data_IF_856891387549
#
_entry.id   IF_856891387549
#
_cell.length_a   1.000
_cell.length_b   1.000
_cell.length_c   1.000
_cell.angle_alpha   90.00
_cell.angle_beta   90.00
_cell.angle_gamma   90.00
#
_symmetry.space_group_name_H-M   'P 1'
#
loop_
_entity.id
_entity.type
_entity.pdbx_description
1 polymer ?
#
# COMPACT_ATOMS: atom_id res chain seq x y z
N UNK A 1 36.01 -13.99 -24.55
CA UNK A 1 37.31 -13.21 -24.31
C UNK A 1 36.40 -12.59 -22.89
N UNK A 2 36.48 -12.99 -21.71
CA UNK A 2 35.50 -12.71 -20.53
C UNK A 2 36.88 -11.76 -19.85
N UNK A 3 36.32 -10.55 -19.67
CA UNK A 3 36.96 -10.07 -18.12
C UNK A 3 35.86 -9.70 -17.62
N UNK A 4 35.61 -9.65 -16.34
CA UNK A 4 35.18 -9.02 -14.83
C UNK A 4 35.56 -7.91 -14.33
N UNK A 5 34.58 -6.39 -14.12
CA UNK A 5 35.49 -6.16 -13.52
C UNK A 5 34.63 -5.93 -11.78
N UNK A 6 35.24 -6.42 -11.17
CA UNK A 6 34.98 -6.08 -9.50
C UNK A 6 35.55 -5.14 -9.03
N UNK A 7 34.88 -4.30 -8.32
CA UNK A 7 36.22 -3.32 -7.38
C UNK A 7 35.23 -3.01 -5.76
N UNK A 8 36.33 -3.85 -4.93
CA UNK A 8 36.04 -4.38 -3.62
C UNK A 8 36.60 -2.77 -2.78
N UNK A 9 35.65 -2.17 -2.09
CA UNK A 9 36.68 -1.56 -1.06
C UNK A 9 35.88 -1.87 0.42
N UNK A 10 36.09 -2.36 1.53
CA UNK A 10 36.00 -2.02 2.78
C UNK A 10 37.69 -2.28 3.44
N UNK A 11 38.08 -1.82 4.37
CA UNK A 11 37.34 -1.30 5.03
C UNK A 11 38.33 0.18 5.83
N UNK A 12 38.06 1.40 6.06
CA UNK A 12 38.86 1.83 7.49
C UNK A 12 37.53 2.28 8.10
N UNK A 13 38.12 2.15 9.63
CA UNK A 13 37.78 1.67 11.00
C UNK A 13 37.61 3.27 11.57
N UNK A 14 37.03 4.08 11.35
CA UNK A 14 36.88 5.57 11.96
C UNK A 14 35.78 5.72 12.51
N UNK A 15 36.18 5.47 13.66
CA UNK A 15 34.96 6.52 14.57
C UNK A 15 33.71 7.27 14.21
N UNK A 16 32.55 6.60 13.99
CA UNK A 16 31.09 8.11 14.37
C UNK A 16 30.99 7.71 15.21
N UNK A 17 30.90 9.26 15.72
CA UNK A 17 29.78 9.35 17.02
C UNK A 17 28.40 9.47 16.17
N UNK A 18 27.17 9.15 17.29
CA UNK A 18 25.70 9.56 16.50
C UNK A 18 25.31 10.52 16.60
N UNK A 19 25.72 11.53 14.82
CA UNK A 19 24.76 12.32 14.40
C UNK A 19 23.18 11.60 14.26
N UNK A 20 22.99 12.35 15.61
CA UNK A 20 21.24 12.49 15.37
C UNK A 20 20.58 12.97 13.90
N UNK A 21 20.85 12.08 13.30
CA UNK A 21 19.37 12.28 12.09
C UNK A 21 18.68 12.66 13.04
N UNK A 22 18.14 14.47 12.73
CA UNK A 22 16.59 14.77 12.88
C UNK A 22 16.18 14.41 11.61
N UNK A 23 14.96 13.73 11.74
CA UNK A 23 14.01 13.22 11.27
C UNK A 23 13.27 14.81 10.56
N UNK A 24 13.54 16.01 10.31
CA UNK A 24 13.21 17.06 9.77
C UNK A 24 12.28 16.47 8.60
N UNK A 25 11.15 16.54 8.84
CA UNK A 25 10.37 16.52 7.65
C UNK A 25 10.73 17.27 6.18
N UNK A 26 11.84 16.83 5.48
CA UNK A 26 12.23 17.32 4.04
C UNK A 26 11.15 16.80 3.50
N UNK A 27 10.35 17.88 3.39
CA UNK A 27 9.62 17.86 1.85
C UNK A 27 10.77 18.25 0.67
N UNK A 28 11.49 17.51 0.60
CA UNK A 28 11.85 17.25 -0.74
C UNK A 28 11.17 17.79 -1.86
N UNK A 29 11.39 18.92 -2.40
CA UNK A 29 10.76 19.93 -3.25
C UNK A 29 9.87 19.12 -4.52
N UNK A 30 8.58 19.27 -4.10
CA UNK A 30 7.72 19.47 -5.42
C UNK A 30 8.42 19.05 -6.66
N UNK A 31 9.05 18.16 -7.16
CA UNK A 31 9.57 17.82 -8.45
C UNK A 31 8.05 18.47 -9.38
N UNK A 32 7.98 19.15 -10.05
CA UNK A 32 6.79 19.97 -11.00
C UNK A 32 5.94 18.01 -10.87
N UNK A 33 4.90 18.08 -10.66
CA UNK A 33 3.83 17.47 -11.05
C UNK A 33 4.47 17.10 -12.92
N UNK A 34 4.28 15.50 -13.03
CA UNK A 34 4.51 14.90 -14.70
C UNK A 34 3.48 16.05 -15.20
N UNK A 35 3.64 16.80 -15.96
CA UNK A 35 2.89 17.60 -16.99
C UNK A 35 2.84 16.34 -18.05
N UNK A 36 1.83 15.66 -17.95
CA UNK A 36 1.09 15.05 -19.13
C UNK A 36 0.34 15.75 -20.10
N UNK A 37 1.24 15.95 -21.01
CA UNK A 37 -0.15 16.64 -22.46
C UNK A 37 -1.69 15.78 -22.11
N UNK A 38 -2.61 16.32 -21.03
CA UNK A 38 -3.83 15.76 -20.70
C UNK A 38 -4.56 16.21 -21.98
N UNK A 39 -5.54 15.24 -22.56
CA UNK A 39 -6.83 15.93 -23.51
C UNK A 39 -7.75 16.74 -22.86
N UNK A 40 -8.20 17.67 -23.87
CA UNK A 40 -8.02 18.86 -23.24
C UNK A 40 -10.10 18.43 -23.02
N UNK A 41 -10.56 19.12 -22.07
CA UNK A 41 -11.38 19.29 -21.39
C UNK A 41 -13.16 19.15 -22.52
N UNK A 42 -13.82 18.54 -22.78
CA UNK A 42 -14.93 18.43 -23.17
C UNK A 42 -15.84 17.65 -22.88
N UNK A 43 -17.16 17.64 -22.37
CA UNK A 43 -17.37 17.03 -21.12
C UNK A 43 -18.23 15.46 -21.88
N UNK A 44 -17.70 14.56 -22.66
CA UNK A 44 -17.66 13.12 -22.77
C UNK A 44 -16.84 11.89 -22.51
N UNK A 45 -16.29 12.22 -21.37
CA UNK A 45 -15.67 11.26 -20.62
C UNK A 45 -16.43 10.23 -19.93
N UNK A 46 -15.88 9.13 -20.43
CA UNK A 46 -16.19 7.72 -20.02
C UNK A 46 -15.15 7.56 -18.42
N UNK A 47 -14.17 7.47 -18.34
CA UNK A 47 -13.23 7.43 -16.51
C UNK A 47 -13.16 8.54 -16.13
N UNK A 48 -13.42 9.17 -14.64
CA UNK A 48 -13.11 9.84 -13.86
C UNK A 48 -11.70 10.32 -14.04
N UNK A 49 -12.04 11.79 -13.68
CA UNK A 49 -10.53 12.77 -13.77
C UNK A 49 -9.50 11.99 -12.69
N UNK A 50 -10.45 11.52 -11.23
CA UNK A 50 -9.65 11.24 -10.24
C UNK A 50 -9.89 9.57 -9.70
N UNK A 51 -9.15 8.96 -9.32
CA UNK A 51 -8.75 7.25 -9.39
C UNK A 51 -9.87 7.26 -7.62
N UNK A 52 -10.00 8.28 -6.71
CA UNK A 52 -10.86 8.09 -5.73
C UNK A 52 -12.15 8.19 -6.25
N UNK A 53 -12.72 8.92 -7.50
CA UNK A 53 -13.83 9.00 -7.83
C UNK A 53 -14.69 7.90 -8.39
N UNK A 54 -13.77 6.87 -8.88
CA UNK A 54 -13.71 5.47 -9.23
C UNK A 54 -15.39 4.76 -8.61
N UNK A 55 -16.14 4.15 -9.75
CA UNK A 55 -17.09 3.18 -9.50
C UNK A 55 -17.55 1.50 -10.30
N UNK A 56 -18.28 0.98 -9.86
CA UNK A 56 -17.99 -0.29 -10.33
C UNK A 56 -18.36 -0.42 -12.36
N UNK A 57 -19.09 0.86 -12.23
CA UNK A 57 -19.36 1.15 -13.85
C UNK A 57 -18.13 1.46 -14.75
N UNK A 58 -17.40 1.97 -13.81
CA UNK A 58 -15.51 2.24 -14.88
C UNK A 58 -14.69 0.76 -14.53
N UNK A 59 -14.65 -0.02 -13.61
CA UNK A 59 -14.25 -1.09 -13.11
C UNK A 59 -15.02 -2.41 -14.03
N UNK A 60 -16.09 -2.22 -14.30
CA UNK A 60 -16.77 -3.26 -15.57
C UNK A 60 -16.03 -3.20 -16.95
N UNK A 61 -16.26 -1.26 -17.25
CA UNK A 61 -15.36 -0.63 -18.84
C UNK A 61 -13.93 -1.12 -18.99
N UNK A 62 -13.43 -0.78 -18.04
CA UNK A 62 -11.65 -1.72 -17.88
C UNK A 62 -11.94 -3.01 -17.37
N UNK A 63 -12.93 -4.03 -17.26
CA UNK A 63 -12.77 -5.45 -17.61
C UNK A 63 -11.98 -5.75 -15.94
N UNK A 64 -11.97 -5.17 -14.87
CA UNK A 64 -11.47 -5.85 -14.08
C UNK A 64 -12.30 -6.14 -12.81
N UNK A 65 -11.71 -7.14 -12.20
CA UNK A 65 -13.32 -7.98 -11.17
C UNK A 65 -11.86 -8.36 -9.95
N UNK A 66 -12.77 -8.60 -8.88
CA UNK A 66 -11.96 -8.86 -7.83
C UNK A 66 -12.66 -10.14 -7.53
N UNK A 67 -11.26 -11.07 -7.05
CA UNK A 67 -11.78 -12.60 -6.56
C UNK A 67 -10.64 -12.75 -5.38
N UNK A 68 -11.92 -13.86 -4.70
CA UNK A 68 -11.19 -14.19 -3.31
C UNK A 68 -10.13 -15.06 -3.62
N UNK A 69 -8.95 -14.70 -2.65
CA UNK A 69 -7.83 -15.84 -3.10
C UNK A 69 -7.96 -16.39 -1.20
N UNK A 70 -7.64 -17.85 -1.60
CA UNK A 70 -6.83 -18.66 -0.30
C UNK A 70 -5.45 -17.86 0.04
N UNK A 71 -4.80 -17.67 1.47
CA UNK A 71 -4.05 -16.94 1.63
C UNK A 71 -2.68 -17.16 1.48
N UNK A 72 -1.61 -16.77 1.15
CA UNK A 72 -0.19 -16.81 1.02
C UNK A 72 0.28 -17.82 2.18
N UNK A 73 -0.06 -19.33 2.23
CA UNK A 73 0.47 -20.16 3.50
C UNK A 73 1.85 -20.17 3.31
N UNK A 74 2.74 -19.63 3.52
CA UNK A 74 4.52 -20.48 3.67
C UNK A 74 4.87 -20.16 5.66
N UNK A 75 5.35 -20.43 5.72
CA UNK A 75 5.75 -20.07 7.25
C UNK A 75 6.97 -19.34 7.25
N UNK A 76 7.43 -18.43 7.89
CA UNK A 76 8.60 -17.44 8.16
C UNK A 76 8.96 -17.56 9.70
N UNK A 77 10.05 -17.81 9.85
CA UNK A 77 10.66 -17.79 11.39
C UNK A 77 11.10 -16.60 11.93
N UNK A 78 10.66 -15.45 11.22
CA UNK A 78 10.89 -13.78 11.87
C UNK A 78 10.03 -13.82 13.71
N UNK A 79 10.66 -13.59 14.69
CA UNK A 79 10.15 -12.71 15.67
C UNK A 79 9.04 -12.05 15.55
N UNK A 80 7.72 -12.00 16.11
CA UNK A 80 6.65 -11.45 15.63
C UNK A 80 6.60 -10.49 16.88
N UNK A 81 6.33 -8.86 16.72
CA UNK A 81 5.95 -8.40 18.03
C UNK A 81 4.92 -8.92 19.30
N UNK A 82 5.01 -8.72 20.46
CA UNK A 82 4.44 -9.69 21.23
C UNK A 82 3.16 -8.97 21.25
N UNK A 83 2.53 -10.59 22.05
CA UNK A 83 1.22 -10.81 22.04
C UNK A 83 0.42 -10.17 22.78
N UNK A 84 0.29 -8.58 22.29
CA UNK A 84 -0.36 -7.72 23.27
C UNK A 84 -2.06 -8.09 22.86
N UNK A 85 -2.65 -8.29 23.74
CA UNK A 85 -3.81 -8.59 23.66
C UNK A 85 -4.74 -7.41 23.05
N UNK A 86 -5.94 -7.60 22.38
CA UNK A 86 -7.03 -6.62 22.06
C UNK A 86 -7.65 -5.89 23.50
N UNK A 87 -7.68 -6.60 24.65
CA UNK A 87 -8.23 -5.91 25.46
C UNK A 87 -7.27 -4.72 26.09
N UNK A 88 -5.65 -4.96 26.41
CA UNK A 88 -4.66 -4.64 27.00
C UNK A 88 -5.03 -2.96 26.05
N UNK A 89 -4.49 -2.82 24.49
CA UNK A 89 -4.97 -2.23 23.74
C UNK A 89 -5.81 -1.09 23.77
N UNK A 90 -7.11 -1.73 24.44
CA UNK A 90 -8.11 -0.45 24.96
C UNK A 90 -8.35 0.09 26.10
N UNK A 91 -7.51 -0.49 26.73
CA UNK A 91 -7.00 0.13 28.44
C UNK A 91 -7.21 1.60 28.42
N UNK A 92 -8.10 2.13 29.24
CA UNK A 92 -8.11 3.75 29.76
C UNK A 92 -6.80 4.05 30.66
N UNK A 93 -5.92 2.83 31.02
CA UNK A 93 -5.06 3.30 32.16
C UNK A 93 -3.53 2.69 31.35
N UNK A 94 -3.80 2.43 29.98
CA UNK A 94 -2.58 1.88 29.31
C UNK A 94 -1.83 2.63 29.46
N UNK A 95 -0.10 2.17 29.52
CA UNK A 95 0.95 2.34 29.06
C UNK A 95 1.90 1.19 29.12
N UNK A 96 2.77 1.93 27.36
CA UNK A 96 3.01 0.97 26.99
C UNK A 96 4.84 0.45 27.69
N UNK A 97 5.46 1.68 28.80
CA UNK A 97 6.33 1.39 29.45
C UNK A 97 5.94 0.05 30.24
N UNK A 98 4.70 -0.02 30.88
CA UNK A 98 4.76 -1.00 31.97
C UNK A 98 4.61 -2.62 31.44
N UNK A 99 4.30 -2.64 30.33
CA UNK A 99 4.28 -3.90 29.29
C UNK A 99 5.09 -5.06 28.98
N UNK A 100 6.56 -4.69 29.93
CA UNK A 100 7.99 -5.31 29.82
C UNK A 100 8.43 -5.61 28.53
N UNK A 101 8.30 -4.89 27.72
CA UNK A 101 8.98 -4.80 26.77
C UNK A 101 9.94 -4.68 26.68
N UNK A 102 11.28 -5.28 26.08
CA UNK A 102 12.69 -4.97 25.81
C UNK A 102 12.84 -3.96 24.76
N UNK A 103 12.32 -4.12 23.56
CA UNK A 103 12.75 -3.46 22.15
C UNK A 103 12.24 -2.03 22.25
N UNK A 104 12.46 -0.54 22.23
CA UNK A 104 12.19 0.28 21.88
C UNK A 104 10.92 0.58 20.60
N UNK A 105 11.63 -0.65 19.43
CA UNK A 105 10.43 -0.30 18.30
C UNK A 105 8.92 -0.94 18.08
N UNK A 106 9.13 -2.11 18.86
CA UNK A 106 8.23 -2.92 19.29
C UNK A 106 7.27 -2.03 20.25
N UNK A 107 7.73 -1.01 21.32
CA UNK A 107 7.18 -0.65 22.31
C UNK A 107 6.65 0.63 21.38
N UNK A 108 7.08 1.19 20.31
CA UNK A 108 6.65 1.94 19.46
C UNK A 108 5.54 1.57 18.82
N UNK A 109 5.60 0.47 18.07
CA UNK A 109 4.61 0.15 17.55
C UNK A 109 2.80 -0.01 17.79
N UNK A 110 3.53 -1.08 19.47
CA UNK A 110 2.10 -1.41 20.02
C UNK A 110 1.73 0.09 20.45
N UNK A 111 2.57 1.18 20.86
CA UNK A 111 2.00 2.52 21.05
C UNK A 111 0.75 3.28 20.09
N UNK A 112 1.59 3.13 19.36
CA UNK A 112 0.96 3.66 17.85
C UNK A 112 -0.71 3.14 17.28
N UNK A 113 -0.59 1.35 17.40
CA UNK A 113 -1.39 0.46 17.21
C UNK A 113 -2.78 1.19 18.50
N UNK A 114 -2.34 1.34 19.78
CA UNK A 114 -3.53 1.41 21.23
C UNK A 114 -4.37 2.85 20.45
N UNK A 115 -3.06 4.28 19.94
CA UNK A 115 -3.95 5.21 19.63
C UNK A 115 -4.94 4.92 18.35
N UNK A 116 -4.24 4.12 17.38
CA UNK A 116 -5.67 4.01 16.06
C UNK A 116 -6.84 3.16 16.55
N UNK A 117 -6.25 2.23 17.89
CA UNK A 117 -7.66 1.24 18.66
C UNK A 117 -8.35 2.29 19.12
N UNK A 118 -8.09 3.02 20.29
CA UNK A 118 -8.35 4.28 21.11
C UNK A 118 -9.33 5.22 20.49
N UNK A 119 -9.00 5.79 18.99
CA UNK A 119 -9.24 6.72 18.06
C UNK A 119 -10.17 6.21 16.62
N UNK A 120 -10.73 4.75 16.73
CA UNK A 120 -11.10 3.99 15.68
C UNK A 120 -12.82 4.86 15.59
N UNK A 121 -13.37 6.16 16.22
CA UNK A 121 -14.37 5.91 16.51
C UNK A 121 -14.37 7.67 16.17
N UNK A 122 -13.33 8.50 16.36
CA UNK A 122 -13.46 9.54 16.37
C UNK A 122 -12.92 10.56 15.17
N UNK A 123 -13.05 11.78 14.97
CA UNK A 123 -13.51 12.57 13.37
C UNK A 123 -12.04 11.78 12.53
N UNK A 124 -12.24 12.12 11.21
CA UNK A 124 -11.80 11.14 10.36
C UNK A 124 -10.46 11.65 9.81
N UNK A 125 -10.20 12.66 10.31
CA UNK A 125 -8.65 13.58 9.84
C UNK A 125 -8.00 13.18 10.99
N UNK A 126 -8.52 13.07 12.08
CA UNK A 126 -7.55 12.25 13.12
C UNK A 126 -7.22 10.52 13.17
N UNK A 127 -8.38 9.87 13.03
CA UNK A 127 -8.39 8.84 12.77
C UNK A 127 -7.07 8.13 11.51
N UNK A 128 -7.53 9.22 10.27
CA UNK A 128 -6.13 9.22 9.48
C UNK A 128 -4.96 8.94 9.78
N UNK A 129 -4.63 10.31 10.71
CA UNK A 129 -3.09 10.63 10.77
C UNK A 129 -2.57 9.33 11.52
N UNK A 130 -3.18 8.77 12.42
CA UNK A 130 -2.97 7.81 13.24
C UNK A 130 -2.67 6.52 12.95
N UNK A 131 -3.95 6.01 11.70
CA UNK A 131 -4.26 4.82 10.80
C UNK A 131 -2.48 4.99 9.86
N UNK A 132 -1.67 6.08 9.48
CA UNK A 132 -0.76 6.68 8.32
C UNK A 132 0.42 6.52 8.97
N UNK A 133 0.31 7.00 10.55
CA UNK A 133 1.79 7.07 11.52
C UNK A 133 1.83 5.26 11.61
N UNK A 134 0.82 4.57 11.78
CA UNK A 134 1.12 3.12 12.39
C UNK A 134 1.65 2.30 11.82
N UNK A 135 0.49 2.63 10.25
CA UNK A 135 1.64 1.25 8.51
C UNK A 135 2.82 2.21 8.83
N UNK A 136 3.05 3.54 8.46
CA UNK A 136 4.43 4.12 8.25
C UNK A 136 5.36 3.27 9.16
N UNK A 137 5.05 2.62 10.38
CA UNK A 137 5.96 2.24 11.33
C UNK A 137 6.43 0.64 11.03
N UNK A 138 5.08 0.31 10.85
CA UNK A 138 4.99 -0.90 9.88
C UNK A 138 5.97 -1.25 8.63
N UNK A 139 5.60 -0.37 7.87
CA UNK A 139 6.51 -0.88 6.37
C UNK A 139 8.38 -0.55 7.03
N UNK A 140 8.57 0.56 7.40
CA UNK A 140 9.65 1.35 7.74
C UNK A 140 10.79 0.04 8.62
N UNK A 141 9.72 -0.21 9.74
CA UNK A 141 10.59 -1.17 11.33
C UNK A 141 10.38 -2.27 11.39
N UNK A 142 8.93 -2.22 11.01
CA UNK A 142 8.88 -4.19 11.05
C UNK A 142 9.13 -4.72 10.10
N UNK A 143 8.63 -4.40 8.99
CA UNK A 143 8.86 -5.60 7.53
C UNK A 143 10.15 -4.87 7.20
N UNK A 144 10.62 -3.07 6.83
CA UNK A 144 11.91 -2.88 6.51
C UNK A 144 11.59 -3.21 4.89
N UNK A 145 10.39 -2.05 4.63
CA UNK A 145 10.15 -2.25 3.17
C UNK A 145 11.05 -0.99 2.87
N UNK A 146 11.94 -0.35 3.76
CA UNK A 146 12.90 1.29 3.03
C UNK A 146 14.51 0.82 3.15
N UNK A 147 14.63 -1.04 3.16
CA UNK A 147 16.03 -1.09 3.46
C UNK A 147 16.63 -1.78 2.15
N UNK A 148 17.47 -1.33 1.26
CA UNK A 148 17.87 -1.60 0.34
C UNK A 148 17.46 -3.46 0.04
N UNK A 149 17.66 -3.48 -1.21
CA UNK A 149 16.93 -2.50 -2.75
C UNK A 149 15.41 -1.63 -2.50
N UNK A 150 14.55 -2.48 -1.66
CA UNK A 150 13.13 -1.23 -1.47
C UNK A 150 13.59 0.29 -1.34
N UNK A 151 12.33 1.09 -1.49
CA UNK A 151 12.06 2.37 -1.69
C UNK A 151 11.00 3.02 -1.03
N UNK A 152 10.28 3.12 -0.01
CA UNK A 152 9.13 3.79 0.54
C UNK A 152 8.91 5.32 -0.71
N UNK A 153 8.06 5.41 -1.09
CA UNK A 153 7.40 6.60 -1.58
C UNK A 153 6.54 6.98 -0.98
N UNK A 154 6.34 8.54 -0.24
CA UNK A 154 4.92 8.96 0.18
C UNK A 154 4.09 9.43 -0.94
N UNK A 155 2.69 9.48 -1.14
CA UNK A 155 1.96 10.31 -1.90
C UNK A 155 2.54 10.14 -3.47
N UNK A 156 3.05 9.55 -3.91
CA UNK A 156 3.63 9.78 -5.57
C UNK A 156 2.25 10.01 -6.35
N UNK A 157 2.51 11.04 -7.14
CA UNK A 157 1.53 11.03 -8.08
C UNK A 157 1.38 9.79 -9.12
N UNK A 158 0.77 8.88 -9.64
CA UNK A 158 0.04 8.44 -10.94
C UNK A 158 -0.35 8.73 -12.02
N UNK A 159 -0.48 8.11 -13.07
CA UNK A 159 -1.74 8.08 -13.73
C UNK A 159 -1.68 6.96 -14.47
N UNK A 160 -3.10 6.69 -14.84
CA UNK A 160 -3.33 5.59 -15.72
C UNK A 160 -3.85 6.13 -17.05
N UNK A 161 -3.22 6.10 -18.01
CA UNK A 161 -3.31 6.73 -19.45
C UNK A 161 -4.32 6.11 -20.23
N UNK A 162 -4.98 6.08 -21.33
CA UNK A 162 -5.67 5.23 -22.29
C UNK A 162 -5.38 6.18 -23.52
N UNK A 163 -5.70 5.69 -24.75
CA UNK A 163 -6.00 6.63 -25.77
C UNK A 163 -6.71 8.05 -25.87
N UNK A 164 -7.65 8.33 -25.12
CA UNK A 164 -8.49 9.41 -25.18
C UNK A 164 -8.67 10.02 -23.47
N UNK A 165 -8.17 9.60 -22.80
CA UNK A 165 -8.25 9.69 -21.14
C UNK A 165 -7.45 9.51 -20.28
N UNK A 166 -7.21 10.53 -19.31
CA UNK A 166 -6.05 10.13 -17.76
C UNK A 166 -6.82 10.22 -16.63
N UNK A 167 -6.44 8.75 -15.81
CA UNK A 167 -6.95 9.16 -14.77
C UNK A 167 -5.65 9.26 -13.23
N UNK A 168 -6.05 10.01 -12.72
CA UNK A 168 -4.65 10.32 -11.72
C UNK A 168 -5.07 9.58 -10.44
N UNK A 169 -4.11 9.51 -10.00
CA UNK A 169 -4.03 8.45 -8.98
C UNK A 169 -2.69 8.99 -7.84
N UNK A 170 -3.16 8.79 -6.54
CA UNK A 170 -2.51 9.40 -5.33
C UNK A 170 -2.64 8.10 -4.51
N UNK A 171 -1.63 7.06 -4.59
CA UNK A 171 -2.02 6.28 -3.22
C UNK A 171 -0.80 6.51 -2.42
N UNK A 172 -1.15 6.25 -0.87
CA UNK A 172 -0.93 6.56 0.03
C UNK A 172 0.97 6.75 0.41
N UNK A 173 1.02 5.45 -0.03
CA UNK A 173 2.51 4.74 -0.15
C UNK A 173 2.54 4.26 -0.94
N UNK A 174 4.50 4.13 -2.03
CA UNK A 174 4.66 3.16 -2.99
C UNK A 174 5.89 2.38 -3.00
N UNK A 175 5.95 1.32 -2.81
CA UNK A 175 7.08 0.29 -3.18
C UNK A 175 7.61 -0.07 -4.25
N UNK A 176 8.51 -0.56 -4.50
CA UNK A 176 8.89 -0.90 -5.83
C UNK A 176 8.01 -2.15 -6.27
N UNK A 177 6.96 -2.10 -7.20
CA UNK A 177 5.88 -2.47 -7.18
C UNK A 177 4.59 -3.18 -6.45
N UNK A 178 4.92 -2.48 -5.23
CA UNK A 178 3.98 -2.93 -4.10
C UNK A 178 3.23 -1.37 -3.93
N UNK A 179 1.75 -1.39 -3.47
CA UNK A 179 1.04 -0.20 -3.41
C UNK A 179 0.40 -0.75 -2.14
N UNK A 180 0.15 0.63 -1.27
CA UNK A 180 -0.68 1.33 -0.01
C UNK A 180 -1.45 1.83 -0.36
N UNK A 181 -2.74 1.42 0.01
CA UNK A 181 -3.94 2.85 -0.07
C UNK A 181 -4.32 2.65 1.66
N UNK A 182 -4.03 3.75 2.48
CA UNK A 182 -5.17 4.05 2.97
C UNK A 182 -6.12 4.64 3.10
N UNK A 183 -7.85 4.61 3.61
CA UNK A 183 -8.77 4.67 3.19
C UNK A 183 -9.53 5.66 4.25
N UNK A 184 -10.04 6.67 4.17
CA UNK A 184 -10.59 8.09 4.82
C UNK A 184 -11.84 7.33 4.61
N UNK A 185 -12.55 7.47 6.19
CA UNK A 185 -13.85 7.40 5.91
C UNK A 185 -14.94 8.12 6.17
N UNK A 186 -15.08 8.89 4.56
CA UNK A 186 -15.74 10.33 4.48
C UNK A 186 -17.01 9.71 3.75
N UNK A 187 -18.10 10.16 4.65
CA UNK A 187 -19.16 9.63 4.51
C UNK A 187 -19.18 7.71 4.41
N UNK A 188 -19.44 7.37 5.77
CA UNK A 188 -20.28 6.25 6.24
C UNK A 188 -21.32 5.65 5.02
N UNK A 189 -22.01 6.63 4.68
CA UNK A 189 -23.28 6.19 4.22
C UNK A 189 -22.81 5.86 2.64
N UNK A 190 -22.17 5.69 1.71
CA UNK A 190 -21.34 6.27 0.41
C UNK A 190 -20.46 4.93 0.21
N UNK A 191 -19.90 4.24 1.56
CA UNK A 191 -19.16 3.28 1.89
C UNK A 191 -19.76 1.88 1.02
N UNK A 192 -20.58 1.31 1.01
CA UNK A 192 -20.65 0.50 0.23
C UNK A 192 -21.31 0.56 -1.01
N UNK A 193 -21.57 1.74 -1.55
CA UNK A 193 -21.84 2.16 -3.00
C UNK A 193 -20.61 2.25 -3.44
N UNK A 194 -19.44 2.44 -3.17
CA UNK A 194 -18.00 2.46 -3.83
C UNK A 194 -17.50 1.24 -3.40
N UNK A 195 -18.24 0.18 -3.23
CA UNK A 195 -17.22 -1.44 -3.14
C UNK A 195 -16.30 -0.88 -1.44
N UNK A 196 -16.47 -0.56 -0.54
CA UNK A 196 -15.34 -0.46 0.44
C UNK A 196 -14.24 0.32 -0.22
N UNK A 197 -14.03 1.15 -1.28
CA UNK A 197 -13.08 1.70 -2.54
C UNK A 197 -12.57 0.87 -2.61
N UNK A 198 -12.52 -0.28 -3.06
CA UNK A 198 -11.91 -1.55 -3.82
C UNK A 198 -11.49 -0.64 -5.44
N UNK A 199 -13.04 0.06 -5.49
CA UNK A 199 -13.11 0.86 -6.99
C UNK A 199 -11.33 1.94 -7.03
N UNK A 200 -11.11 2.60 -6.03
CA UNK A 200 -10.22 3.19 -6.15
C UNK A 200 -8.67 2.76 -6.09
N UNK A 201 -8.68 1.03 -5.69
CA UNK A 201 -7.57 0.59 -5.64
C UNK A 201 -7.71 0.19 -6.30
N UNK A 202 -8.13 -0.46 -7.42
CA UNK A 202 -7.88 -1.05 -9.04
C UNK A 202 -7.99 -0.20 -9.87
N UNK A 203 -8.19 1.38 -9.47
CA UNK A 203 -7.80 2.03 -10.42
C UNK A 203 -6.23 3.03 -9.93
N UNK A 204 -5.42 2.50 -8.63
CA UNK A 204 -4.06 2.94 -8.03
C UNK A 204 -3.55 1.74 -8.87
N UNK A 205 -3.47 0.56 -8.66
CA UNK A 205 -3.15 -0.92 -8.96
C UNK A 205 -2.79 -0.70 -10.60
N UNK A 206 -4.02 -0.40 -11.40
CA UNK A 206 -3.51 0.02 -12.64
C UNK A 206 -2.53 1.16 -12.91
N UNK A 207 -2.67 2.39 -12.24
CA UNK A 207 -1.72 3.32 -12.58
C UNK A 207 -0.81 3.32 -12.34
N UNK A 208 -0.27 2.41 -11.14
CA UNK A 208 1.19 1.52 -10.62
C UNK A 208 2.04 0.71 -12.14
N UNK A 209 0.65 -0.05 -12.57
CA UNK A 209 1.19 -0.67 -13.38
C UNK A 209 1.35 -0.21 -14.77
N UNK A 210 0.66 1.07 -15.02
CA UNK A 210 1.11 2.08 -16.16
C UNK A 210 2.13 2.72 -15.99
N UNK A 211 2.74 3.07 -14.43
CA UNK A 211 4.31 3.91 -14.72
C UNK A 211 5.46 2.98 -14.80
N UNK A 212 5.32 1.22 -14.39
CA UNK A 212 5.86 0.36 -14.51
C UNK A 212 6.43 0.01 -16.43
N UNK A 213 5.11 0.35 -16.84
CA UNK A 213 5.58 -0.44 -18.43
C UNK A 213 5.72 0.87 -19.31
N UNK A 214 6.03 2.11 -18.68
CA UNK A 214 6.44 3.67 -19.68
C UNK A 214 8.20 2.82 -19.99
N UNK A 215 8.81 2.14 -19.23
CA UNK A 215 10.36 1.93 -19.71
C UNK A 215 10.20 0.67 -20.57
N UNK A 216 9.31 -0.44 -19.98
CA UNK A 216 8.94 -1.72 -20.87
C UNK A 216 8.15 -2.18 -20.63
N UNK A 217 7.31 -2.82 -22.08
CA UNK A 217 5.78 -3.06 -21.91
C UNK A 217 6.09 -4.45 -21.65
N UNK A 218 5.40 -5.35 -19.82
CA UNK A 218 5.47 -6.21 -19.99
C UNK A 218 4.56 -6.75 -18.98
N UNK A 219 4.53 -8.27 -18.78
CA UNK A 219 3.16 -8.81 -17.93
C UNK A 219 3.84 -8.15 -16.29
N UNK A 220 2.78 -7.02 -15.60
CA UNK A 220 2.76 -6.57 -14.80
C UNK A 220 2.22 -7.24 -13.25
N UNK A 221 2.90 -7.75 -12.14
CA UNK A 221 2.96 -8.48 -11.06
C UNK A 221 2.73 -7.43 -10.18
N UNK A 222 1.65 -6.90 -9.77
CA UNK A 222 1.56 -5.81 -8.18
C UNK A 222 0.59 -6.32 -7.28
N UNK A 223 1.18 -5.80 -6.49
CA UNK A 223 0.63 -6.44 -4.65
C UNK A 223 0.20 -4.89 -4.31
N UNK A 224 -0.96 -5.37 -3.23
CA UNK A 224 -1.06 -3.70 -2.63
C UNK A 224 -2.50 -4.30 -1.52
N UNK A 225 -2.25 -3.57 -0.22
CA UNK A 225 -3.09 -3.47 0.51
C UNK A 225 -3.72 -2.55 1.10
N UNK A 226 -4.76 -2.50 1.60
CA UNK A 226 -5.67 -1.21 1.96
C UNK A 226 -5.87 -1.34 3.77
N UNK A 227 -5.48 -0.25 4.03
CA UNK A 227 -5.57 -0.11 5.89
C UNK A 227 -6.95 0.44 5.85
N UNK A 228 -7.61 0.10 7.17
CA UNK A 228 -8.77 1.00 7.68
C UNK A 228 -9.14 0.72 9.06
N UNK A 229 -8.88 1.51 9.95
CA UNK A 229 -8.17 1.54 11.44
C UNK A 229 -7.14 0.57 11.53
N UNK A 230 -7.67 -0.73 12.11
CA UNK A 230 -6.57 -1.62 12.42
C UNK A 230 -6.74 -3.11 11.30
N UNK A 231 -7.50 -3.05 10.52
CA UNK A 231 -8.14 -4.14 9.37
C UNK A 231 -7.33 -3.99 8.09
N UNK A 232 -6.85 -4.80 7.98
CA UNK A 232 -5.67 -5.09 6.96
C UNK A 232 -6.27 -5.95 5.53
N UNK A 233 -6.78 -5.44 3.92
CA UNK A 233 -7.16 -6.00 3.37
C UNK A 233 -5.75 -6.36 2.19
N UNK A 234 -5.44 -7.70 1.51
CA UNK A 234 -4.03 -7.86 0.68
C UNK A 234 -4.80 -7.74 -0.79
N UNK A 235 -4.16 -7.48 -1.37
CA UNK A 235 -4.46 -7.81 -2.82
C UNK A 235 -3.09 -7.82 -3.89
N UNK A 236 -3.83 -8.55 -4.83
CA UNK A 236 -2.31 -9.31 -6.09
C UNK A 236 -3.23 -9.37 -7.23
N UNK A 237 -2.56 -8.68 -8.34
CA UNK A 237 -2.89 -8.90 -9.47
C UNK A 237 -1.89 -8.84 -10.61
N UNK A 238 -1.90 -9.80 -11.42
CA UNK A 238 -1.39 -9.88 -12.16
C UNK A 238 -1.70 -9.45 -13.85
N UNK A 239 -1.15 -8.23 -14.26
CA UNK A 239 -1.95 -7.57 -15.31
C UNK A 239 -1.15 -7.68 -16.70
N UNK A 240 -1.52 -8.56 -17.83
CA UNK A 240 -0.93 -8.95 -19.20
C UNK A 240 -0.35 -7.53 -19.88
N UNK A 241 0.77 -7.74 -20.55
CA UNK A 241 1.34 -6.76 -21.49
C UNK A 241 0.24 -6.25 -22.41
N UNK A 242 -0.57 -7.44 -22.89
CA UNK A 242 -1.93 -7.21 -23.84
C UNK A 242 -2.60 -6.40 -23.23
N UNK A 243 -2.95 -6.32 -22.07
CA UNK A 243 -4.25 -5.32 -21.84
C UNK A 243 -3.53 -4.19 -21.88
N UNK A 244 -2.28 -3.33 -21.27
CA UNK A 244 -1.88 -2.46 -21.93
C UNK A 244 -1.85 -1.86 -23.08
N UNK A 245 -1.73 -2.55 -23.97
CA UNK A 245 -1.74 -2.80 -25.89
C UNK A 245 -3.27 -2.47 -26.03
N UNK A 246 -4.28 -3.03 -25.48
CA UNK A 246 -5.66 -3.26 -25.42
C UNK A 246 -6.13 -1.16 -24.99
N UNK A 247 -5.31 -1.02 -23.75
CA UNK A 247 -5.75 0.64 -23.33
C UNK A 247 -4.95 1.68 -24.13
N UNK A 248 -3.88 1.31 -25.09
CA UNK A 248 -3.44 2.26 -25.92
C UNK A 248 -4.42 2.59 -27.08
N UNK A 249 -5.27 1.72 -27.43
CA UNK A 249 -6.47 1.88 -28.38
C UNK A 249 -7.99 2.55 -27.78
N UNK A 250 -7.95 2.25 -26.54
CA UNK A 250 -9.48 2.56 -26.22
C UNK A 250 -9.57 1.64 -24.84
N UNK A 251 -10.90 1.26 -24.35
CA UNK A 251 -11.10 0.63 -23.35
C UNK A 251 -10.92 -0.81 -23.71
N UNK A 252 -10.03 -1.84 -22.97
CA UNK A 252 -10.02 -2.98 -23.15
C UNK A 252 -11.31 -3.82 -23.11
N UNK A 253 -11.08 -4.56 -24.04
CA UNK A 253 -12.26 -5.37 -24.60
C UNK A 253 -12.00 -6.95 -24.75
N UNK A 254 -10.82 -7.30 -25.38
CA UNK A 254 -10.74 -9.12 -25.12
C UNK A 254 -10.08 -9.41 -23.48
N UNK A 255 -8.98 -8.56 -23.31
CA UNK A 255 -8.05 -8.80 -22.24
C UNK A 255 -8.78 -8.21 -20.49
N UNK A 256 -8.66 -8.78 -19.35
CA UNK A 256 -9.44 -8.45 -18.77
C UNK A 256 -8.49 -9.24 -17.11
N UNK A 257 -8.55 -8.01 -16.10
CA UNK A 257 -7.78 -7.70 -14.84
C UNK A 257 -8.39 -8.64 -13.72
N UNK A 258 -7.83 -9.61 -12.76
CA UNK A 258 -8.15 -10.48 -11.47
C UNK A 258 -6.89 -9.86 -10.87
N UNK A 259 -7.88 -9.14 -10.12
CA UNK A 259 -7.18 -8.64 -8.33
C UNK A 259 -7.63 -9.82 -7.55
N UNK A 260 -6.79 -10.74 -7.06
CA UNK A 260 -6.98 -11.67 -6.39
C UNK A 260 -6.91 -10.68 -4.87
N UNK A 261 -8.08 -11.06 -3.80
CA UNK A 261 -7.99 -10.29 -2.63
C UNK A 261 -8.01 -11.42 -1.63
N UNK A 262 -7.42 -10.98 -0.31
CA UNK A 262 -7.56 -11.46 1.04
C UNK A 262 -7.87 -10.85 2.00
N UNK A 263 -8.03 -11.23 3.25
CA UNK A 263 -9.17 -12.10 3.39
C UNK A 263 -10.48 -12.13 2.08
N UNK A 264 -10.98 -13.28 2.28
CA UNK A 264 -12.30 -13.32 1.00
C UNK A 264 -13.43 -11.49 1.19
N UNK A 265 -13.75 -11.61 2.30
CA UNK A 265 -15.11 -10.56 2.52
C UNK A 265 -13.97 -9.15 2.00
N UNK A 266 -14.79 -8.30 1.13
CA UNK A 266 -14.94 -7.18 1.32
C UNK A 266 -16.09 -6.38 2.77
N UNK A 267 -15.56 -5.36 3.16
CA UNK A 267 -16.37 -4.67 4.25
C UNK A 267 -15.34 -3.63 5.00
N UNK A 268 -15.54 -2.99 5.93
CA UNK A 268 -15.14 -2.22 6.97
C UNK A 268 -14.54 -3.17 8.25
N UNK A 269 -14.97 -4.08 8.59
CA UNK A 269 -14.01 -5.20 9.35
C UNK A 269 -13.71 -6.32 8.90
N UNK A 270 -13.44 -6.58 7.78
CA UNK A 270 -13.74 -8.25 7.23
C UNK A 270 -12.13 -8.24 6.80
N UNK A 271 -11.27 -7.48 7.03
CA UNK A 271 -9.47 -7.66 7.07
C UNK A 271 -9.07 -8.38 8.60
N UNK A 272 -7.75 -9.05 8.04
CA UNK A 272 -6.82 -9.39 9.23
C UNK A 272 -6.62 -7.71 10.08
N UNK A 273 -6.81 -8.11 11.30
CA UNK A 273 -7.20 -6.85 12.40
C UNK A 273 -5.88 -6.84 12.92
N UNK A 274 -4.77 -6.03 13.01
CA UNK A 274 -3.71 -5.75 13.52
C UNK A 274 -3.55 -5.59 14.89
N UNK A 275 -4.68 -4.93 15.68
CA UNK A 275 -4.85 -5.48 17.14
C UNK A 275 -4.93 -6.63 17.87
N UNK A 276 -5.53 -7.39 16.72
CA UNK A 276 -5.41 -8.65 17.35
C UNK A 276 -4.19 -9.58 16.65
N UNK A 277 -3.49 -10.46 18.14
CA UNK A 277 -2.37 -10.83 17.96
C UNK A 277 -2.15 -11.86 16.83
N UNK A 278 -3.11 -12.62 16.49
CA UNK A 278 -3.62 -13.75 14.95
C UNK A 278 -3.33 -13.47 13.79
N UNK A 279 -4.02 -12.10 14.31
CA UNK A 279 -4.54 -11.34 12.57
C UNK A 279 -2.74 -10.27 12.50
N UNK A 280 -2.40 -10.18 13.30
CA UNK A 280 -1.17 -9.05 13.42
C UNK A 280 -0.09 -9.68 12.84
N UNK A 281 -0.30 -11.04 13.40
CA UNK A 281 1.20 -12.28 12.76
C UNK A 281 0.66 -12.14 12.00
N UNK A 282 -0.78 -13.02 11.00
CA UNK A 282 -0.87 -12.60 9.62
C UNK A 282 -0.56 -11.78 8.79
N UNK A 283 -0.30 -10.79 8.71
CA UNK A 283 -0.40 -9.28 8.39
C UNK A 283 1.03 -9.25 8.04
N UNK A 284 1.74 -9.11 9.00
CA UNK A 284 3.13 -8.90 9.33
C UNK A 284 3.64 -10.22 8.66
N UNK A 285 3.28 -11.58 8.43
CA UNK A 285 4.03 -13.02 7.63
C UNK A 285 3.44 -12.39 6.25
N UNK A 286 2.42 -12.50 6.10
CA UNK A 286 1.75 -11.78 4.04
C UNK A 286 3.06 -10.35 3.51
N UNK A 287 3.34 -9.27 4.90
CA UNK A 287 3.90 -8.39 4.43
C UNK A 287 5.74 -8.93 3.94
N UNK A 288 5.96 -9.67 4.70
CA UNK A 288 7.57 -10.82 4.89
C UNK A 288 7.73 -11.49 3.21
N UNK A 289 6.50 -12.21 3.14
CA UNK A 289 6.00 -13.35 2.02
C UNK A 289 6.10 -12.15 0.88
N UNK A 290 5.33 -10.99 1.05
CA UNK A 290 5.19 -10.37 -0.18
C UNK A 290 7.44 -9.30 -0.75
N UNK A 291 7.33 -9.20 0.72
CA UNK A 291 8.95 -8.82 0.24
C UNK A 291 10.06 -9.70 0.14
N UNK A 292 9.90 -10.90 0.40
CA UNK A 292 10.53 -12.08 -0.25
C UNK A 292 10.55 -12.20 -1.46
N UNK A 293 8.94 -12.21 -2.04
CA UNK A 293 8.72 -12.81 -3.09
C UNK A 293 9.31 -11.80 -4.62
N UNK A 294 9.56 -9.96 -3.85
CA UNK A 294 9.88 -9.23 -4.58
C UNK A 294 11.57 -9.11 -4.47
N UNK A 295 12.43 -9.68 -3.90
CA UNK A 295 13.71 -9.63 -3.96
C UNK A 295 14.38 -10.66 -5.45
N UNK A 296 13.63 -12.06 -5.53
CA UNK A 296 13.83 -13.35 -6.09
C UNK A 296 13.45 -14.56 -5.12
#
# INVERSE_FOLDING_TARGET
MFYLVARFFCPALRTLQPKTFSLTLQKRSRQARPTYELPTDGSGRFLTKFASSFGKKHLDALRVRFEPADNHHGKTEKIFPPRVEPKVLKDDDFNVEKLGLEDDRVRTFVDKLHDVTENSGVDTGTSEALTDTLVNDLLLHVVNFDDWPFKVRLEPPLNLITSDESVSAEPKFVINNFLKQDKHLINKKTYPLNSFGECQIAAEILACGYENIIEECADQEIFAFRVISTYVTFYKAVIPAMYWWELQFGLSKEQSVVIKRWPKENGEKTGLNLADPEGRRAVITDLLKIRQHLLG
#
